data_IF_059845707850
#
_entry.id   IF_059845707850
#
_cell.length_a   1.000
_cell.length_b   1.000
_cell.length_c   1.000
_cell.angle_alpha   90.00
_cell.angle_beta   90.00
_cell.angle_gamma   90.00
#
_symmetry.space_group_name_H-M   'P 1'
#
loop_
_entity.id
_entity.type
_entity.pdbx_description
1 polymer ?
#
# COMPACT_ATOMS: atom_id res chain seq x y z
N UNK A 1 -7.16 14.02 -23.52
CA UNK A 1 -7.26 12.82 -23.58
C UNK A 1 -8.23 11.73 -22.42
N UNK A 2 -9.24 11.30 -22.80
CA UNK A 2 -10.19 11.05 -22.42
C UNK A 2 -9.88 9.55 -21.68
N UNK A 3 -9.59 9.79 -20.01
CA UNK A 3 -9.22 8.64 -19.33
C UNK A 3 -11.13 8.32 -18.36
N UNK A 4 -11.18 7.13 -18.87
CA UNK A 4 -12.35 6.54 -18.35
C UNK A 4 -11.78 5.63 -16.95
N UNK A 5 -11.18 5.36 -17.05
CA UNK A 5 -10.64 4.99 -15.29
C UNK A 5 -8.80 4.92 -15.66
N UNK A 6 -8.51 5.20 -14.61
CA UNK A 6 -6.88 5.73 -14.29
C UNK A 6 -6.76 7.70 -13.75
N UNK A 7 -5.82 7.71 -13.76
CA UNK A 7 -5.53 9.28 -13.33
C UNK A 7 -4.21 9.24 -14.20
N UNK A 8 -3.68 10.23 -14.87
CA UNK A 8 -2.99 10.74 -15.87
C UNK A 8 -1.19 11.29 -15.24
N UNK A 9 -0.29 10.41 -16.20
CA UNK A 9 0.73 10.46 -15.17
C UNK A 9 1.75 11.49 -15.41
N UNK A 10 2.25 11.94 -14.74
CA UNK A 10 3.22 12.99 -14.65
C UNK A 10 2.70 14.73 -14.15
N UNK A 11 0.89 14.05 -13.44
CA UNK A 11 0.46 15.43 -12.35
C UNK A 11 0.71 14.98 -11.03
N UNK A 12 0.93 16.26 -10.46
CA UNK A 12 1.73 15.72 -8.96
C UNK A 12 0.43 16.25 -8.26
N UNK A 13 -1.03 16.24 -8.91
CA UNK A 13 -1.59 15.72 -8.03
C UNK A 13 -2.40 14.55 -7.41
N UNK A 14 -2.08 13.66 -9.40
CA UNK A 14 -1.98 12.48 -9.09
C UNK A 14 -2.01 11.32 -8.27
N UNK A 15 -0.71 11.88 -8.52
CA UNK A 15 0.23 11.07 -6.89
C UNK A 15 -0.21 11.37 -5.92
N UNK A 16 -0.78 12.69 -5.23
CA UNK A 16 -1.16 13.03 -4.35
C UNK A 16 -2.83 11.68 -3.97
N UNK A 17 -3.78 12.09 -4.81
CA UNK A 17 -4.86 11.20 -4.92
C UNK A 17 -4.03 9.81 -4.95
N UNK A 18 -3.45 9.00 -5.50
CA UNK A 18 -2.75 7.42 -5.50
C UNK A 18 -2.69 7.25 -4.15
N UNK A 19 -1.94 8.20 -2.93
CA UNK A 19 -1.27 7.99 -1.87
C UNK A 19 -2.88 7.91 -0.88
N UNK A 20 -3.32 8.77 -1.19
CA UNK A 20 -4.70 8.73 -0.46
C UNK A 20 -5.73 7.43 -0.72
N UNK A 21 -6.06 7.20 -2.04
CA UNK A 21 -6.55 5.53 -2.26
C UNK A 21 -6.04 4.61 -1.57
N UNK A 22 -4.75 4.93 -2.10
CA UNK A 22 -4.00 3.04 -1.42
C UNK A 22 -3.89 3.23 -0.04
N UNK A 23 -4.17 4.33 0.68
CA UNK A 23 -4.38 4.60 2.45
C UNK A 23 -4.26 3.55 3.23
N UNK A 24 -5.62 2.69 2.83
CA UNK A 24 -6.28 1.49 3.18
C UNK A 24 -5.57 0.19 3.49
N UNK A 25 -4.65 -0.01 2.41
CA UNK A 25 -3.75 -0.76 2.25
C UNK A 25 -2.79 -1.00 3.20
N UNK A 26 -2.59 0.24 3.91
CA UNK A 26 -1.49 0.53 4.88
C UNK A 26 -1.73 0.01 6.04
N UNK A 27 -3.37 -0.09 6.57
CA UNK A 27 -4.01 -0.40 7.80
C UNK A 27 -4.41 -2.12 7.91
N UNK A 28 -3.90 -2.85 7.06
CA UNK A 28 -4.51 -4.12 6.73
C UNK A 28 -3.25 -5.05 7.95
N UNK A 29 -2.30 -4.24 8.37
CA UNK A 29 -1.56 -5.13 9.28
C UNK A 29 -1.57 -5.29 11.28
N UNK A 30 -1.92 -6.47 11.92
CA UNK A 30 -2.19 -6.04 12.95
C UNK A 30 -0.64 -6.35 13.56
N UNK A 31 -0.36 -5.16 14.46
CA UNK A 31 1.56 -4.68 14.84
C UNK A 31 1.76 -6.04 16.40
N UNK A 32 -0.07 -6.13 16.93
CA UNK A 32 0.32 -7.14 17.89
C UNK A 32 0.80 -8.53 17.68
N UNK A 33 0.53 -9.50 16.34
CA UNK A 33 0.76 -10.01 15.80
C UNK A 33 2.16 -9.83 15.14
N UNK A 34 3.10 -9.25 15.38
CA UNK A 34 4.09 -8.76 14.50
C UNK A 34 4.40 -8.89 13.04
N UNK A 35 2.90 -7.79 12.28
CA UNK A 35 2.63 -7.60 11.10
C UNK A 35 3.22 -6.23 10.95
N UNK A 36 3.79 -6.06 9.70
CA UNK A 36 3.73 -5.00 9.08
C UNK A 36 4.33 -4.99 7.77
N UNK A 37 3.42 -3.43 7.09
CA UNK A 37 3.15 -3.07 5.91
C UNK A 37 3.97 -1.66 5.57
N UNK A 38 4.85 -2.31 4.42
CA UNK A 38 5.56 -1.13 3.95
C UNK A 38 4.75 -1.01 2.62
N UNK A 39 4.25 0.70 2.44
CA UNK A 39 3.69 1.32 0.96
C UNK A 39 4.32 1.96 0.44
N UNK A 40 5.07 2.24 -0.89
CA UNK A 40 5.77 2.74 -1.48
C UNK A 40 5.13 2.96 -2.75
N UNK A 41 4.85 4.26 -3.69
CA UNK A 41 4.17 5.01 -4.13
C UNK A 41 3.45 4.12 -4.87
N UNK A 42 3.99 2.92 -5.46
CA UNK A 42 3.26 2.04 -6.65
C UNK A 42 3.64 0.35 -5.88
N UNK A 43 4.03 0.37 -4.44
CA UNK A 43 4.63 -0.96 -4.76
C UNK A 43 4.04 -1.20 -2.90
N UNK A 44 3.42 -2.45 -2.50
CA UNK A 44 2.62 -2.64 -0.88
C UNK A 44 3.67 -3.87 -1.03
N UNK A 45 4.39 -3.90 0.20
CA UNK A 45 5.00 -5.08 0.95
C UNK A 45 4.67 -5.25 2.25
N UNK A 46 3.85 -6.56 2.35
CA UNK A 46 3.58 -7.18 4.07
C UNK A 46 4.90 -8.16 3.77
N UNK A 47 5.05 -7.55 5.95
CA UNK A 47 5.76 -8.44 6.18
C UNK A 47 5.14 -9.24 7.47
N UNK A 48 5.12 -10.60 7.66
CA UNK A 48 4.79 -11.41 9.04
C UNK A 48 6.25 -11.93 9.76
N UNK A 49 6.29 -11.73 11.13
CA UNK A 49 7.05 -12.28 11.43
C UNK A 49 6.99 -13.64 12.65
N UNK A 50 7.05 -14.56 12.93
CA UNK A 50 6.91 -15.88 13.06
C UNK A 50 7.57 -16.37 14.38
N UNK A 51 7.30 -16.93 15.61
CA UNK A 51 8.36 -17.44 16.21
C UNK A 51 9.21 -18.38 15.14
N UNK A 52 8.75 -19.36 14.73
CA UNK A 52 9.16 -20.55 14.13
C UNK A 52 8.37 -20.95 12.86
N UNK A 53 9.06 -21.54 11.84
CA UNK A 53 8.91 -21.83 10.59
C UNK A 53 7.75 -22.85 10.50
N UNK A 54 7.94 -23.75 11.73
CA UNK A 54 6.58 -24.73 11.98
C UNK A 54 5.67 -24.47 13.02
N UNK A 55 4.99 -25.06 13.31
CA UNK A 55 3.84 -24.48 14.95
C UNK A 55 4.24 -25.11 15.94
#
# INVERSE_FOLDING_TARGET
IDIHNGIGQGDPLSMIAYLIYNADLINITNSENKEYTLAFIDDTTYIAIGPTFKD
#
